data_IF_570848073456
#
_entry.id   IF_570848073456
#
_cell.length_a   1.000
_cell.length_b   1.000
_cell.length_c   1.000
_cell.angle_alpha   90.00
_cell.angle_beta   90.00
_cell.angle_gamma   90.00
#
_symmetry.space_group_name_H-M   'P 1'
#
loop_
_entity.id
_entity.type
_entity.pdbx_description
1 polymer ?
#
# COMPACT_ATOMS: atom_id res chain seq x y z
N UNK A 1 20.41 7.41 -16.51
CA UNK A 1 19.08 6.84 -16.56
C UNK A 1 18.07 6.89 -18.33
N UNK A 2 18.76 7.78 -18.70
CA UNK A 2 18.44 7.76 -20.11
C UNK A 2 18.33 6.59 -20.89
N UNK A 3 19.15 6.00 -20.43
CA UNK A 3 19.51 4.41 -21.33
C UNK A 3 18.29 3.29 -20.92
N UNK A 4 17.82 3.50 -19.79
CA UNK A 4 16.11 3.23 -19.60
C UNK A 4 14.71 3.46 -20.32
N UNK A 5 15.32 4.33 -21.39
CA UNK A 5 13.84 4.98 -22.20
C UNK A 5 14.65 4.42 -23.36
N UNK A 6 15.71 4.26 -24.38
CA UNK A 6 15.99 3.77 -25.11
C UNK A 6 15.38 3.08 -26.06
N UNK A 7 14.85 2.42 -25.77
CA UNK A 7 14.44 1.16 -26.04
C UNK A 7 12.56 1.01 -26.35
N UNK A 8 12.46 2.45 -25.71
CA UNK A 8 11.10 2.91 -25.59
C UNK A 8 11.17 4.31 -27.00
N UNK A 9 11.77 5.15 -27.33
CA UNK A 9 11.59 6.02 -28.03
C UNK A 9 12.35 5.52 -29.72
N UNK A 10 11.21 6.41 -30.24
CA UNK A 10 11.00 6.16 -31.30
C UNK A 10 12.54 6.74 -32.45
N UNK A 11 12.73 6.59 -33.44
CA UNK A 11 13.92 7.21 -34.43
C UNK A 11 14.07 8.83 -33.94
N UNK A 12 13.18 9.54 -34.26
CA UNK A 12 13.22 10.86 -34.14
C UNK A 12 12.56 11.51 -32.91
N UNK A 13 12.36 10.85 -32.01
CA UNK A 13 12.06 11.29 -30.57
C UNK A 13 13.24 11.90 -30.16
N UNK A 14 12.92 13.07 -28.66
CA UNK A 14 13.87 13.44 -28.07
C UNK A 14 13.48 13.61 -26.68
N UNK A 15 14.50 13.06 -25.87
CA UNK A 15 13.92 13.45 -24.22
C UNK A 15 13.71 14.87 -23.76
N UNK A 16 13.01 15.47 -23.75
CA UNK A 16 13.02 17.00 -22.76
C UNK A 16 13.15 17.14 -21.55
N UNK A 17 13.00 15.74 -20.38
CA UNK A 17 12.73 15.92 -19.45
C UNK A 17 12.58 14.30 -18.81
N UNK A 18 13.56 14.18 -17.34
CA UNK A 18 13.77 13.23 -17.12
C UNK A 18 13.42 13.43 -15.72
N UNK A 19 12.78 12.16 -14.98
CA UNK A 19 12.84 12.27 -13.56
C UNK A 19 12.08 11.36 -12.75
N UNK A 20 12.08 11.01 -11.17
CA UNK A 20 11.18 10.67 -9.86
C UNK A 20 10.70 11.33 -9.49
N UNK A 21 9.10 10.05 -9.26
CA UNK A 21 8.25 10.98 -7.84
C UNK A 21 9.01 11.60 -7.20
N UNK A 22 8.42 12.30 -6.24
CA UNK A 22 9.28 13.38 -5.23
C UNK A 22 8.87 12.38 -4.00
N UNK A 23 9.84 12.49 -3.09
CA UNK A 23 9.75 11.15 -2.11
C UNK A 23 8.71 11.86 -1.03
N UNK A 24 8.50 12.81 -0.85
CA UNK A 24 8.10 14.12 0.35
C UNK A 24 7.10 13.51 1.06
N UNK A 25 5.66 12.90 0.31
CA UNK A 25 4.44 12.44 1.46
C UNK A 25 4.27 11.26 1.22
N UNK A 26 4.93 10.53 1.91
CA UNK A 26 4.27 8.80 2.91
C UNK A 26 2.60 9.49 2.68
N UNK A 27 2.95 10.11 3.59
CA UNK A 27 1.09 10.94 3.96
C UNK A 27 0.72 11.98 3.14
N UNK A 28 -0.29 11.03 1.99
CA UNK A 28 -1.31 12.68 0.96
C UNK A 28 -2.02 12.48 2.16
N UNK A 29 -2.86 13.84 1.91
CA UNK A 29 -4.53 14.03 2.93
C UNK A 29 -4.96 13.30 2.81
N UNK A 30 -5.62 12.32 1.80
CA UNK A 30 -6.20 11.02 1.90
C UNK A 30 -5.96 10.07 3.02
N UNK A 31 -4.54 10.03 3.23
CA UNK A 31 -3.89 8.82 4.22
C UNK A 31 -4.42 9.30 5.19
N UNK A 32 -4.21 10.43 5.73
CA UNK A 32 -4.39 11.38 7.01
C UNK A 32 -5.92 10.58 7.78
N UNK A 33 -6.77 10.42 6.82
CA UNK A 33 -8.69 10.05 7.33
C UNK A 33 -8.20 8.42 7.75
N UNK A 34 -7.69 7.60 6.75
CA UNK A 34 -7.81 6.69 7.24
C UNK A 34 -6.59 6.41 8.34
N UNK A 35 -5.75 6.33 8.36
CA UNK A 35 -4.46 6.29 9.24
C UNK A 35 -5.13 6.24 10.82
N UNK A 36 -6.06 6.79 11.28
CA UNK A 36 -6.73 6.58 12.68
C UNK A 36 -7.39 5.74 12.51
N UNK A 37 -8.42 5.06 11.85
CA UNK A 37 -8.83 4.05 11.51
C UNK A 37 -7.93 2.76 11.72
N UNK A 38 -7.12 2.83 10.57
CA UNK A 38 -6.08 1.90 10.63
C UNK A 38 -5.79 1.24 12.03
N UNK A 39 -5.11 2.63 12.97
CA UNK A 39 -4.72 1.97 13.63
C UNK A 39 -5.38 1.49 15.54
N UNK A 40 -6.65 2.12 15.52
CA UNK A 40 -7.80 1.62 16.02
C UNK A 40 -8.16 0.47 15.86
N UNK A 41 -8.33 -0.31 14.24
CA UNK A 41 -8.60 -1.42 14.12
C UNK A 41 -7.66 -2.47 14.66
N UNK A 42 -6.09 -2.07 14.45
CA UNK A 42 -5.05 -3.03 15.06
C UNK A 42 -4.85 -2.65 16.43
N UNK A 43 -5.09 -1.36 17.25
CA UNK A 43 -5.28 -1.40 18.58
C UNK A 43 -6.61 -2.42 19.37
N UNK A 44 -7.53 -2.66 18.54
CA UNK A 44 -8.77 -3.62 19.02
C UNK A 44 -8.40 -4.45 18.87
N UNK A 45 -7.91 -5.08 17.78
CA UNK A 45 -7.57 -6.55 17.63
C UNK A 45 -6.59 -6.94 18.31
N UNK A 46 -5.80 -5.91 18.99
CA UNK A 46 -4.49 -7.06 19.58
C UNK A 46 -5.32 -7.02 20.88
N UNK A 47 -6.22 -5.97 21.32
CA UNK A 47 -6.67 -6.14 22.62
C UNK A 47 -7.76 -7.39 22.77
N UNK A 48 -8.44 -8.07 21.79
CA UNK A 48 -8.84 -9.31 22.11
C UNK A 48 -7.76 -10.18 21.54
N UNK A 49 -7.13 -10.19 20.86
CA UNK A 49 -5.75 -11.52 20.73
C UNK A 49 -5.53 -11.27 22.27
N UNK A 50 -5.19 -10.19 22.97
CA UNK A 50 -4.49 -10.40 24.72
C UNK A 50 -5.64 -10.99 25.46
N UNK A 51 -6.85 -10.99 25.58
CA UNK A 51 -7.81 -11.36 26.18
C UNK A 51 -7.27 -13.16 25.85
N UNK A 52 -7.45 -13.85 24.80
CA UNK A 52 -7.27 -14.73 24.32
C UNK A 52 -5.80 -15.74 24.86
N UNK A 53 -4.88 -14.77 24.74
CA UNK A 53 -3.71 -15.48 25.69
C UNK A 53 -3.49 -15.39 26.88
N UNK A 54 -4.55 -14.36 27.62
CA UNK A 54 -4.35 -14.72 29.02
C UNK A 54 -5.47 -15.58 29.66
N UNK A 55 -6.16 -16.09 28.42
CA UNK A 55 -7.60 -17.00 28.80
C UNK A 55 -6.58 -18.65 29.03
N UNK A 56 -5.51 -18.13 27.90
CA UNK A 56 -4.71 -19.78 27.16
C UNK A 56 -3.47 -19.70 28.95
N UNK A 57 -3.45 -18.46 29.34
CA UNK A 57 -2.19 -18.80 30.28
C UNK A 57 -2.96 -19.30 31.55
N UNK A 58 -4.18 -18.69 31.58
CA UNK A 58 -4.97 -18.59 32.98
C UNK A 58 -5.36 -20.13 33.30
N UNK A 59 -5.58 -21.06 32.26
CA UNK A 59 -5.39 -22.55 32.45
C UNK A 59 -3.81 -22.98 33.18
N UNK A 60 -2.69 -22.57 32.39
CA UNK A 60 -1.48 -23.20 32.73
C UNK A 60 -1.35 -23.16 34.46
N UNK A 61 -1.92 -21.73 34.79
CA UNK A 61 -2.10 -20.92 36.41
C UNK A 61 -3.14 -21.64 37.20
N UNK A 62 -4.22 -21.91 36.81
CA UNK A 62 -5.08 -22.21 37.45
C UNK A 62 -6.14 -21.70 38.09
N UNK A 63 -5.81 -20.22 37.32
CA UNK A 63 -7.19 -19.19 37.08
C UNK A 63 -8.10 -19.33 36.59
N UNK A 64 -9.24 -18.89 37.38
CA UNK A 64 -10.59 -19.11 36.90
C UNK A 64 -10.81 -17.63 35.97
N UNK A 65 -11.04 -17.77 34.88
CA UNK A 65 -11.49 -16.39 34.36
C UNK A 65 -12.64 -16.93 33.47
N UNK A 66 -13.56 -15.90 33.74
CA UNK A 66 -15.27 -16.31 33.16
C UNK A 66 -15.22 -15.64 31.76
N UNK A 67 -14.93 -16.75 30.52
CA UNK A 67 -15.04 -16.14 29.26
C UNK A 67 -16.59 -16.50 29.11
N UNK A 68 -17.21 -16.59 27.70
CA UNK A 68 -18.65 -16.72 27.48
C UNK A 68 -18.22 -18.76 27.44
N UNK A 69 -19.33 -18.98 27.70
CA UNK A 69 -19.91 -20.56 28.14
C UNK A 69 -19.58 -21.56 26.93
N UNK A 70 -19.08 -20.88 25.38
CA UNK A 70 -19.46 -21.60 24.03
C UNK A 70 -17.88 -21.94 23.79
N UNK A 71 -17.30 -22.54 23.99
CA UNK A 71 -16.16 -23.08 23.66
C UNK A 71 -15.71 -23.17 22.23
N UNK A 72 -16.27 -23.16 21.29
CA UNK A 72 -16.51 -23.33 20.08
C UNK A 72 -16.77 -21.71 18.99
N UNK A 73 -17.46 -21.31 19.89
CA UNK A 73 -17.65 -19.87 19.87
C UNK A 73 -16.45 -18.75 20.08
N UNK A 74 -15.68 -19.28 21.49
CA UNK A 74 -14.27 -18.29 21.46
C UNK A 74 -13.50 -18.75 20.74
N UNK A 75 -12.99 -19.98 20.09
CA UNK A 75 -12.09 -20.35 19.21
C UNK A 75 -12.48 -19.54 17.57
N UNK A 76 -13.72 -19.49 17.32
CA UNK A 76 -14.20 -19.02 16.24
C UNK A 76 -13.79 -17.68 16.05
N UNK A 77 -13.73 -16.94 17.08
CA UNK A 77 -13.68 -15.70 17.25
C UNK A 77 -12.31 -15.53 17.24
N UNK A 78 -11.34 -16.35 17.82
CA UNK A 78 -9.83 -16.39 17.75
C UNK A 78 -8.99 -16.04 16.48
N UNK A 79 -9.69 -17.34 15.52
CA UNK A 79 -9.49 -17.26 13.96
C UNK A 79 -9.75 -15.82 13.31
N UNK A 80 -11.32 -15.27 13.77
CA UNK A 80 -11.19 -14.53 12.82
C UNK A 80 -10.56 -12.73 13.02
N UNK A 81 -9.96 -13.33 14.72
CA UNK A 81 -9.05 -11.87 14.72
C UNK A 81 -7.70 -11.84 14.30
N UNK A 82 -6.98 -13.31 14.35
CA UNK A 82 -6.03 -13.32 13.88
C UNK A 82 -6.29 -12.72 11.97
N UNK A 83 -6.80 -13.04 11.15
CA UNK A 83 -7.12 -12.66 9.90
C UNK A 83 -7.62 -11.30 10.34
N UNK A 84 -7.93 -10.39 10.92
CA UNK A 84 -8.10 -9.22 10.69
C UNK A 84 -7.49 -8.59 10.85
N UNK A 85 -6.30 -8.77 12.14
CA UNK A 85 -5.25 -8.90 12.80
C UNK A 85 -3.95 -8.73 11.56
N UNK A 86 -4.12 -9.55 10.78
CA UNK A 86 -2.91 -9.08 9.44
C UNK A 86 -3.71 -8.33 8.54
N UNK A 87 -4.65 -8.48 8.41
CA UNK A 87 -5.52 -7.35 7.53
C UNK A 87 -5.42 -5.61 8.04
N UNK A 88 -5.40 -5.72 9.26
CA UNK A 88 -5.15 -4.39 10.02
C UNK A 88 -3.35 -4.22 9.82
N UNK A 89 -2.66 -4.86 10.27
CA UNK A 89 -1.30 -4.32 10.02
C UNK A 89 -0.72 -4.39 8.60
N UNK A 90 -1.16 -4.91 7.49
CA UNK A 90 -0.98 -4.68 6.25
C UNK A 90 -1.50 -3.05 5.53
N UNK A 91 -2.59 -2.64 6.04
CA UNK A 91 -3.17 -1.36 5.87
C UNK A 91 -2.14 -0.28 6.73
N UNK A 92 -2.17 -0.63 8.12
CA UNK A 92 -1.52 0.00 8.81
C UNK A 92 0.01 0.45 8.22
N UNK A 93 0.99 -0.90 8.23
CA UNK A 93 2.19 -0.54 7.66
C UNK A 93 2.36 -1.04 6.08
N UNK A 94 2.20 -1.84 5.63
CA UNK A 94 2.33 -2.68 4.60
C UNK A 94 1.95 -1.73 3.34
N UNK A 95 1.08 -0.91 3.24
CA UNK A 95 0.34 0.04 2.19
C UNK A 95 1.71 1.12 1.99
N UNK A 96 2.30 1.67 3.17
CA UNK A 96 3.21 2.51 3.08
C UNK A 96 4.60 1.77 2.21
N UNK A 97 4.95 0.74 2.55
CA UNK A 97 6.23 0.28 2.46
C UNK A 97 6.02 -0.24 0.85
N UNK A 98 4.85 -0.67 0.36
CA UNK A 98 4.57 -0.73 -0.83
C UNK A 98 4.75 0.42 -2.03
N UNK A 99 3.91 1.51 -0.86
CA UNK A 99 4.01 2.93 -1.75
C UNK A 99 5.21 2.93 -1.88
N UNK A 100 6.10 3.78 -1.23
CA UNK A 100 7.67 3.59 -1.10
C UNK A 100 8.49 2.76 -2.43
N UNK A 101 8.15 1.79 -2.14
CA UNK A 101 8.98 0.54 -3.35
C UNK A 101 8.48 0.90 -4.70
N UNK A 102 7.25 1.43 -4.88
CA UNK A 102 6.53 1.70 -5.89
C UNK A 102 7.10 3.11 -6.18
N UNK A 103 7.03 4.32 -5.97
CA UNK A 103 7.59 5.26 -6.39
C UNK A 103 9.41 5.26 -6.32
N UNK A 104 9.89 4.62 -5.58
CA UNK A 104 11.16 4.24 -5.83
C UNK A 104 11.57 3.98 -7.51
N UNK A 105 10.72 2.36 -8.13
CA UNK A 105 10.99 2.34 -8.96
C UNK A 105 9.75 2.72 -10.15
N UNK A 106 9.45 4.00 -9.71
CA UNK A 106 9.15 4.36 -11.09
C UNK A 106 9.82 5.92 -11.66
N UNK A 107 9.64 5.73 -13.08
CA UNK A 107 10.46 6.77 -13.74
C UNK A 107 9.58 7.37 -14.88
N UNK A 108 9.40 8.86 -15.08
CA UNK A 108 9.16 8.92 -15.89
C UNK A 108 9.93 9.94 -16.71
N UNK A 109 9.71 10.02 -18.27
CA UNK A 109 10.35 10.55 -19.24
C UNK A 109 9.43 11.40 -19.84
N UNK A 110 9.73 12.51 -20.77
CA UNK A 110 8.75 13.88 -21.24
C UNK A 110 9.74 14.09 -22.72
N UNK A 111 8.59 13.24 -23.71
CA UNK A 111 9.53 13.16 -24.59
C UNK A 111 8.72 14.57 -25.68
N UNK A 112 9.16 14.93 -26.97
CA UNK A 112 8.11 15.82 -28.15
C UNK A 112 6.85 15.18 -28.11
N UNK A 113 6.68 14.13 -28.19
CA UNK A 113 5.08 13.88 -28.48
C UNK A 113 4.63 13.25 -27.63
N UNK A 114 5.26 12.65 -26.48
CA UNK A 114 4.48 11.49 -25.63
C UNK A 114 4.79 11.34 -24.15
N UNK A 115 4.11 11.39 -23.21
CA UNK A 115 4.83 10.89 -21.61
C UNK A 115 5.04 9.38 -21.37
N UNK A 116 5.93 9.16 -21.02
CA UNK A 116 6.39 7.79 -20.64
C UNK A 116 6.13 7.48 -19.66
N UNK A 117 6.15 7.02 -18.74
CA UNK A 117 6.02 6.41 -17.64
C UNK A 117 6.28 4.77 -17.28
N UNK A 118 7.23 5.15 -16.81
CA UNK A 118 8.13 3.42 -16.52
C UNK A 118 7.94 3.08 -15.01
N UNK A 119 7.36 2.06 -14.63
CA UNK A 119 7.11 1.38 -13.47
C UNK A 119 8.12 -0.01 -13.36
N UNK A 120 9.08 -0.15 -12.81
CA UNK A 120 9.52 -1.27 -12.62
C UNK A 120 9.38 -2.06 -11.48
N UNK A 121 8.35 -2.74 -11.53
CA UNK A 121 7.75 -3.40 -9.93
C UNK A 121 8.30 -4.92 -9.99
N UNK A 122 7.16 -5.78 -9.95
CA UNK A 122 7.28 -7.26 -10.27
C UNK A 122 7.13 -7.25 -11.84
N UNK A 123 6.65 -6.21 -13.11
CA UNK A 123 6.26 -6.68 -13.81
C UNK A 123 6.74 -5.36 -14.28
N UNK A 124 7.54 -4.89 -15.72
CA UNK A 124 7.61 -3.64 -16.07
C UNK A 124 6.50 -3.03 -16.37
N UNK A 125 6.05 -2.54 -16.14
CA UNK A 125 5.00 -1.80 -16.73
C UNK A 125 5.20 -0.41 -17.65
N UNK A 126 5.03 -0.19 -18.80
CA UNK A 126 4.90 0.92 -19.73
C UNK A 126 3.79 1.58 -20.16
N UNK A 127 3.30 2.82 -19.41
CA UNK A 127 2.55 3.53 -20.30
C UNK A 127 3.16 4.86 -21.02
N UNK A 128 2.61 5.32 -21.83
CA UNK A 128 2.52 6.07 -23.39
C UNK A 128 1.32 6.82 -23.22
N UNK A 129 1.33 7.69 -23.06
CA UNK A 129 0.20 8.89 -22.90
C UNK A 129 0.43 9.99 -24.04
N UNK A 130 -0.10 9.97 -25.18
CA UNK A 130 0.25 10.91 -26.11
C UNK A 130 0.11 12.36 -25.70
N UNK A 131 0.54 13.87 -26.17
CA UNK A 131 0.71 14.93 -25.79
C UNK A 131 -0.63 15.54 -26.12
N UNK A 132 -1.29 15.15 -27.77
CA UNK A 132 -1.99 15.74 -27.92
C UNK A 132 -3.13 15.59 -27.71
N UNK A 133 -3.49 14.02 -26.95
CA UNK A 133 -4.65 13.80 -26.03
C UNK A 133 -4.92 14.43 -24.60
N UNK A 134 -4.33 15.53 -24.55
CA UNK A 134 -3.69 16.38 -23.32
C UNK A 134 -4.60 17.84 -23.79
N UNK A 135 -4.01 17.99 -24.84
CA UNK A 135 -4.84 19.37 -25.27
C UNK A 135 -6.30 19.82 -25.50
N UNK A 136 -6.73 18.09 -26.26
CA UNK A 136 -8.17 18.16 -26.86
C UNK A 136 -9.21 18.10 -25.50
N UNK A 137 -8.22 18.06 -24.29
CA UNK A 137 -9.26 18.82 -22.93
C UNK A 137 -9.55 20.47 -22.77
N UNK A 138 -8.95 20.88 -23.41
CA UNK A 138 -8.38 22.18 -22.65
C UNK A 138 -8.79 23.25 -24.37
N UNK A 139 -9.94 23.01 -24.76
CA UNK A 139 -10.48 24.15 -25.75
C UNK A 139 -11.06 25.14 -24.91
N UNK A 140 -10.67 26.68 -24.87
CA UNK A 140 -11.51 27.65 -24.12
C UNK A 140 -12.61 27.87 -24.44
#
# INVERSE_FOLDING_TARGET
MESLFKSYLSKDERILWIGQPHKGLLFDRREMYLFPISIAALLLNIGVLFVFIVSILSIFLDITISLSESELVNVFIMFISLIILIISFYVFLGRFIYKKWKMKNTYYAITNDKIIVLTDTYKKLVEKIDINRINGGLTP
#
